data_IF_478572766292
#
_entry.id   IF_478572766292
#
_cell.length_a   1.000
_cell.length_b   1.000
_cell.length_c   1.000
_cell.angle_alpha   90.00
_cell.angle_beta   90.00
_cell.angle_gamma   90.00
#
_symmetry.space_group_name_H-M   'P 1'
#
loop_
_entity.id
_entity.type
_entity.pdbx_description
1 polymer ?
#
# COMPACT_ATOMS: atom_id res chain seq x y z
N UNK A 1 -25.22 18.82 7.00
CA UNK A 1 -24.57 17.57 7.24
C UNK A 1 -23.44 17.22 7.72
N UNK A 2 -23.66 16.58 8.95
CA UNK A 2 -22.46 16.23 10.17
C UNK A 2 -21.89 15.27 9.99
N UNK A 3 -22.65 14.18 9.31
CA UNK A 3 -22.02 12.45 9.04
C UNK A 3 -21.03 12.13 8.62
N UNK A 4 -20.48 12.89 7.46
CA UNK A 4 -19.69 12.93 6.76
C UNK A 4 -18.65 12.97 7.36
N UNK A 5 -18.33 14.27 8.33
CA UNK A 5 -17.36 14.40 8.78
C UNK A 5 -16.55 13.91 9.97
N UNK A 6 -17.53 13.32 10.51
CA UNK A 6 -17.53 11.96 11.76
C UNK A 6 -16.52 10.92 10.83
N UNK A 7 -16.28 10.55 9.84
CA UNK A 7 -16.57 9.05 9.08
C UNK A 7 -14.54 9.67 8.73
N UNK A 8 -14.87 10.42 8.16
CA UNK A 8 -13.70 11.47 7.74
C UNK A 8 -12.05 11.59 8.79
N UNK A 9 -13.02 11.59 10.07
CA UNK A 9 -12.02 11.65 11.18
C UNK A 9 -11.61 10.19 11.71
N UNK A 10 -12.83 9.34 11.62
CA UNK A 10 -12.35 7.56 11.97
C UNK A 10 -11.89 7.47 10.78
N UNK A 11 -11.53 7.39 9.89
CA UNK A 11 -10.74 7.13 8.72
C UNK A 11 -9.63 7.48 8.72
N UNK A 12 -9.00 8.71 9.29
CA UNK A 12 -7.89 9.05 9.20
C UNK A 12 -7.36 9.31 10.52
N UNK A 13 -7.77 8.77 11.74
CA UNK A 13 -7.35 7.85 12.86
C UNK A 13 -7.20 6.65 12.86
N UNK A 14 -7.24 5.77 11.65
CA UNK A 14 -7.17 4.50 10.95
C UNK A 14 -5.63 4.66 10.37
N UNK A 15 -5.68 5.51 9.54
CA UNK A 15 -4.63 6.14 8.41
C UNK A 15 -2.89 6.18 9.31
N UNK A 16 -2.12 5.25 8.98
CA UNK A 16 -0.99 5.98 9.69
C UNK A 16 -0.21 7.20 8.70
N UNK A 17 -0.14 8.10 9.76
CA UNK A 17 0.68 9.27 8.82
C UNK A 17 1.68 8.67 7.94
N UNK A 18 2.63 9.76 6.99
CA UNK A 18 3.66 9.35 6.16
C UNK A 18 4.99 8.79 7.17
N UNK A 19 4.71 9.84 8.38
CA UNK A 19 6.55 9.23 9.39
C UNK A 19 5.78 7.76 9.64
N UNK A 20 4.54 7.55 10.13
CA UNK A 20 4.33 6.60 10.60
C UNK A 20 4.35 5.34 9.86
N UNK A 21 3.84 5.61 8.91
CA UNK A 21 4.26 4.58 7.78
C UNK A 21 5.91 3.99 7.64
N UNK A 22 6.48 5.11 7.74
CA UNK A 22 8.62 4.76 7.44
C UNK A 22 8.92 4.49 8.84
N UNK A 23 8.47 4.74 9.82
CA UNK A 23 8.84 3.64 11.02
C UNK A 23 8.31 2.47 11.11
N UNK A 24 7.54 2.29 10.57
CA UNK A 24 6.73 0.63 10.40
C UNK A 24 7.10 0.04 9.39
N UNK A 25 8.04 0.65 8.19
CA UNK A 25 8.74 0.06 6.86
C UNK A 25 10.16 -0.34 7.56
N UNK A 26 10.33 0.45 8.20
CA UNK A 26 12.03 0.34 8.94
C UNK A 26 11.65 -0.90 9.64
N UNK A 27 10.69 -0.85 10.74
CA UNK A 27 10.19 -1.95 11.90
C UNK A 27 10.37 -3.31 11.33
N UNK A 28 9.47 -3.55 10.08
CA UNK A 28 9.19 -4.58 9.34
C UNK A 28 10.89 -4.85 8.32
N UNK A 29 11.36 -3.87 7.89
CA UNK A 29 12.94 -4.38 7.76
C UNK A 29 13.85 -4.95 8.27
N UNK A 30 14.03 -4.40 9.54
CA UNK A 30 14.90 -5.13 10.87
C UNK A 30 14.18 -6.23 10.88
N UNK A 31 12.66 -6.52 11.57
CA UNK A 31 12.31 -7.82 11.68
C UNK A 31 12.78 -8.97 10.31
N UNK A 32 12.58 -8.63 9.24
CA UNK A 32 13.11 -9.28 8.27
C UNK A 32 14.46 -9.69 8.12
N UNK A 33 15.34 -9.02 8.65
CA UNK A 33 16.60 -9.28 8.47
C UNK A 33 16.99 -9.75 9.96
N UNK A 34 16.73 -9.54 11.14
CA UNK A 34 16.54 -9.94 12.29
C UNK A 34 16.31 -11.69 11.87
N UNK A 35 15.11 -11.63 12.13
CA UNK A 35 14.48 -13.12 12.01
C UNK A 35 14.55 -14.04 10.92
N UNK A 36 14.31 -13.52 9.62
CA UNK A 36 14.53 -14.52 8.24
C UNK A 36 15.88 -14.44 7.85
N UNK A 37 16.56 -13.25 8.09
CA UNK A 37 18.20 -13.22 7.33
C UNK A 37 17.86 -12.50 6.06
N UNK A 38 16.75 -12.38 5.81
CA UNK A 38 16.65 -11.36 4.37
C UNK A 38 16.21 -9.79 4.35
N UNK A 39 17.52 -9.82 3.70
CA UNK A 39 18.09 -8.08 3.56
C UNK A 39 17.46 -7.60 2.59
N UNK A 40 16.30 -6.59 2.60
CA UNK A 40 15.57 -6.57 1.11
C UNK A 40 16.32 -4.67 0.89
N UNK A 41 16.83 -4.63 -0.26
CA UNK A 41 17.27 -2.86 -0.36
C UNK A 41 16.46 -2.28 -1.12
N UNK A 42 16.45 -1.11 -0.88
CA UNK A 42 15.56 -0.18 -1.32
C UNK A 42 15.27 -0.13 -2.67
N UNK A 43 16.61 -0.85 -3.93
CA UNK A 43 15.55 -0.71 -5.21
C UNK A 43 15.52 -2.26 -5.02
N UNK A 44 15.33 -3.27 -4.64
CA UNK A 44 14.08 -4.74 -4.82
C UNK A 44 13.01 -4.18 -4.28
N UNK A 45 12.78 -3.12 -3.30
CA UNK A 45 11.65 -2.71 -2.74
C UNK A 45 10.76 -1.29 -3.52
N UNK A 46 11.60 -0.87 -4.33
CA UNK A 46 11.16 0.02 -5.76
C UNK A 46 10.89 -0.42 -6.99
N UNK A 47 11.87 -2.02 -7.12
CA UNK A 47 11.02 -2.79 -8.15
C UNK A 47 9.74 -3.94 -7.85
N UNK A 48 9.77 -3.92 -6.80
CA UNK A 48 8.39 -4.82 -6.38
C UNK A 48 7.24 -3.64 -6.30
N UNK A 49 7.41 -2.53 -5.51
CA UNK A 49 6.27 -1.67 -5.89
C UNK A 49 5.87 -1.74 -7.43
N UNK A 50 6.88 -0.99 -8.13
CA UNK A 50 6.55 -0.93 -9.44
C UNK A 50 5.39 -2.07 -9.82
N UNK A 51 6.06 -3.12 -9.74
CA UNK A 51 5.72 -4.80 -10.05
C UNK A 51 3.93 -4.71 -9.76
N UNK A 52 3.85 -4.18 -8.61
CA UNK A 52 2.37 -4.48 -7.79
C UNK A 52 1.49 -2.89 -8.53
N UNK A 53 2.14 -1.73 -8.67
CA UNK A 53 1.15 -1.08 -9.81
C UNK A 53 0.43 -1.41 -10.82
N UNK A 54 1.98 -2.02 -11.75
CA UNK A 54 1.34 -2.22 -12.78
C UNK A 54 0.69 -3.42 -12.77
N UNK A 55 0.62 -4.72 -12.28
CA UNK A 55 -0.41 -5.78 -12.55
C UNK A 55 -1.66 -5.13 -11.81
N UNK A 56 -1.80 -3.82 -10.65
CA UNK A 56 -2.72 -3.52 -10.21
C UNK A 56 -4.02 -2.96 -11.22
N UNK A 57 -2.75 -2.43 -12.20
CA UNK A 57 -3.20 -0.87 -13.41
C UNK A 57 -4.05 -2.31 -13.93
N UNK A 58 -2.87 -3.57 -14.56
CA UNK A 58 -3.35 -4.49 -15.75
C UNK A 58 -4.91 -5.10 -15.03
N UNK A 59 -4.65 -5.29 -13.72
CA UNK A 59 -5.96 -5.87 -13.49
C UNK A 59 -7.56 -4.91 -14.12
N UNK A 60 -7.21 -3.58 -13.44
CA UNK A 60 -7.88 -2.38 -13.65
C UNK A 60 -8.39 -2.40 -15.59
N UNK A 61 -7.81 -2.53 -16.00
CA UNK A 61 -8.09 -2.27 -17.55
C UNK A 61 -8.96 -3.50 -17.53
N UNK A 62 -8.22 -4.74 -17.28
CA UNK A 62 -9.00 -6.11 -17.52
C UNK A 62 -10.82 -5.86 -16.83
N UNK A 63 -10.70 -5.61 -15.85
CA UNK A 63 -12.26 -5.06 -15.44
C UNK A 63 -12.93 -4.39 -15.79
N UNK A 64 -12.76 -3.01 -16.43
CA UNK A 64 -12.99 -2.08 -17.75
C UNK A 64 -13.30 -2.57 -18.99
N UNK A 65 -12.60 -3.72 -19.29
CA UNK A 65 -12.91 -4.47 -20.78
C UNK A 65 -14.04 -6.06 -20.56
N UNK A 66 -14.25 -6.24 -18.79
CA UNK A 66 -15.08 -6.87 -18.94
C UNK A 66 -16.32 -6.37 -18.19
N UNK A 67 -16.54 -4.97 -18.32
CA UNK A 67 -18.10 -4.59 -17.89
C UNK A 67 -18.67 -3.93 -19.12
N UNK A 68 -20.04 -4.97 -19.78
CA UNK A 68 -20.56 -4.76 -20.77
C UNK A 68 -20.68 -3.14 -21.04
N UNK A 69 -20.54 -2.76 -21.73
CA UNK A 69 -21.14 -1.37 -22.09
C UNK A 69 -23.01 -1.56 -21.77
N UNK A 70 -23.72 -0.70 -21.39
CA UNK A 70 -24.91 -0.88 -21.18
C UNK A 70 -25.61 0.33 -21.59
#
# INVERSE_FOLDING_TARGET
MPHSEKLMQEIAAQTLTPEQIKERAERVRALLSERLGHNVSEEESAEMRRRMRDATAAYRAALADAEPSR
#
